data_IF_365084026273
#
_entry.id   IF_365084026273
#
_cell.length_a   1.000
_cell.length_b   1.000
_cell.length_c   1.000
_cell.angle_alpha   90.00
_cell.angle_beta   90.00
_cell.angle_gamma   90.00
#
_symmetry.space_group_name_H-M   'P 1'
#
loop_
_entity.id
_entity.type
_entity.pdbx_description
1 polymer ?
#
# COMPACT_ATOMS: atom_id res chain seq x y z
N UNK A 1 3.56 -2.76 -16.69
CA UNK A 1 2.25 -3.32 -15.73
C UNK A 1 1.37 -2.78 -14.44
N UNK A 2 -0.03 -2.30 -14.94
CA UNK A 2 -0.44 -1.55 -13.98
C UNK A 2 -1.40 -2.11 -12.56
N UNK A 3 -0.95 -3.45 -12.52
CA UNK A 3 -1.83 -3.82 -11.07
C UNK A 3 -0.89 -5.21 -10.94
N UNK A 4 -0.47 -5.81 -10.01
CA UNK A 4 0.00 -7.10 -9.56
C UNK A 4 -0.65 -8.39 -9.59
N UNK A 5 -0.43 -9.19 -10.04
CA UNK A 5 -1.84 -10.55 -9.90
C UNK A 5 -2.05 -10.80 -8.57
N UNK A 6 -3.65 -10.79 -8.64
CA UNK A 6 -4.26 -10.96 -7.26
C UNK A 6 -5.57 -10.32 -7.11
N UNK A 7 -6.27 -10.87 -6.26
CA UNK A 7 -8.07 -10.01 -5.51
C UNK A 7 -7.08 -8.79 -5.03
N UNK A 8 -7.61 -7.75 -5.21
CA UNK A 8 -7.17 -6.42 -5.10
C UNK A 8 -7.99 -6.39 -3.79
N UNK A 9 -7.35 -5.80 -2.88
CA UNK A 9 -7.69 -5.38 -1.45
C UNK A 9 -6.89 -3.98 -1.22
N UNK A 10 -8.08 -2.78 -1.08
CA UNK A 10 -8.12 -1.68 -1.19
C UNK A 10 -7.23 -1.54 -2.74
N UNK A 11 -7.50 -0.02 -2.93
CA UNK A 11 -7.08 0.68 -4.53
C UNK A 11 -6.44 2.09 -4.21
N UNK A 12 -5.04 2.15 -4.51
CA UNK A 12 -4.76 3.35 -4.02
C UNK A 12 -5.16 4.52 -4.18
N UNK A 13 -6.25 4.79 -5.41
CA UNK A 13 -7.21 5.91 -5.69
C UNK A 13 -8.47 6.16 -4.61
N UNK A 14 -8.93 4.99 -4.31
CA UNK A 14 -10.10 4.51 -3.34
C UNK A 14 -9.77 3.40 -2.14
N UNK A 15 -9.75 4.58 -1.16
CA UNK A 15 -9.27 4.54 0.15
C UNK A 15 -10.56 3.71 1.49
N UNK A 16 -11.68 4.55 0.66
CA UNK A 16 -13.08 3.87 1.48
C UNK A 16 -13.53 2.62 0.86
N UNK A 17 -14.64 1.76 1.52
CA UNK A 17 -15.37 0.77 1.26
C UNK A 17 -15.94 0.64 -0.23
N UNK A 18 -15.77 -0.08 -1.03
CA UNK A 18 -16.60 -0.55 -2.31
C UNK A 18 -17.98 -0.98 -2.19
N UNK A 19 -18.80 -0.87 -2.41
CA UNK A 19 -20.08 -2.23 -2.58
C UNK A 19 -19.84 -2.75 -3.73
N UNK A 20 -20.32 -3.82 -3.20
CA UNK A 20 -19.78 -5.21 -4.48
C UNK A 20 -18.48 -5.95 -4.49
N UNK A 21 -17.74 -4.86 -5.27
CA UNK A 21 -15.97 -5.41 -5.72
C UNK A 21 -15.70 -5.37 -4.56
N UNK A 22 -15.72 -4.86 -3.37
CA UNK A 22 -15.09 -3.91 -2.09
C UNK A 22 -15.82 -5.35 -0.80
N UNK A 23 -16.69 -6.09 -1.63
CA UNK A 23 -17.18 -7.04 -0.71
C UNK A 23 -16.81 -8.50 -0.57
N UNK A 24 -15.69 -8.64 -1.28
CA UNK A 24 -15.11 -9.57 -1.36
C UNK A 24 -14.65 -10.69 -0.28
N UNK A 25 -14.82 -11.10 -0.32
CA UNK A 25 -14.79 -11.88 1.15
C UNK A 25 -12.22 -12.61 1.26
N UNK A 26 -12.12 -12.66 2.15
CA UNK A 26 -10.78 -13.44 2.30
C UNK A 26 -11.00 -15.14 1.84
N UNK A 27 -10.31 -15.56 1.46
CA UNK A 27 -9.99 -16.88 1.56
C UNK A 27 -8.57 -16.98 1.72
N UNK A 28 -8.66 -18.15 2.58
CA UNK A 28 -7.65 -19.21 3.05
C UNK A 28 -6.48 -19.69 2.10
N UNK A 29 -5.37 -19.33 2.12
CA UNK A 29 -4.45 -20.24 1.56
C UNK A 29 -4.28 -19.00 -0.29
N UNK A 30 -4.57 -17.86 0.41
CA UNK A 30 -4.74 -17.17 -1.21
C UNK A 30 -3.54 -15.41 -1.02
N UNK A 31 -3.13 -15.18 -1.78
CA UNK A 31 -1.63 -14.00 -1.93
C UNK A 31 -2.93 -12.82 -2.58
N UNK A 32 -2.97 -11.45 -1.46
CA UNK A 32 -3.11 -10.20 -2.15
C UNK A 32 -2.45 -9.18 -2.29
N UNK A 33 -2.82 -8.60 -3.37
CA UNK A 33 -2.56 -7.06 -3.65
C UNK A 33 -3.03 -5.88 -2.84
N UNK A 34 -2.29 -5.63 -1.82
CA UNK A 34 -2.77 -4.69 -0.58
C UNK A 34 -2.07 -3.43 -1.26
N UNK A 35 -2.88 -2.56 -1.78
CA UNK A 35 -2.30 -1.25 -2.53
C UNK A 35 -3.33 0.22 -1.26
N UNK A 36 -2.99 0.56 -0.73
CA UNK A 36 -3.25 1.89 0.25
C UNK A 36 -2.08 2.87 -0.32
N UNK A 37 -3.02 4.03 0.31
CA UNK A 37 -2.33 5.26 0.18
C UNK A 37 -2.17 6.11 1.39
N UNK A 38 -1.74 7.09 1.73
CA UNK A 38 -1.82 8.43 2.31
C UNK A 38 -1.57 9.61 2.04
N UNK A 39 -2.61 10.65 2.00
CA UNK A 39 -2.86 11.83 1.47
C UNK A 39 -2.40 12.88 2.67
N UNK A 40 -1.24 13.27 2.57
CA UNK A 40 -1.60 14.82 3.46
C UNK A 40 -1.21 15.93 2.36
N UNK A 41 -1.62 17.08 3.24
CA UNK A 41 -1.51 18.00 2.40
C UNK A 41 -0.49 19.41 3.63
N UNK A 42 0.38 19.74 2.34
CA UNK A 42 2.21 19.98 3.03
C UNK A 42 1.48 21.42 2.37
N UNK A 43 1.47 22.50 3.51
CA UNK A 43 1.09 24.09 3.40
C UNK A 43 2.60 25.13 3.13
N UNK A 44 3.83 24.42 3.06
CA UNK A 44 4.39 24.90 2.48
C UNK A 44 4.73 25.09 0.76
N UNK A 45 4.37 24.08 0.69
CA UNK A 45 3.82 23.43 -1.29
C UNK A 45 2.93 23.51 -1.84
N UNK A 46 1.89 24.50 -0.81
CA UNK A 46 0.15 24.59 -0.99
C UNK A 46 -0.23 23.15 -1.98
N UNK A 47 0.29 22.36 -1.27
CA UNK A 47 0.03 20.89 -2.28
C UNK A 47 -0.02 19.64 -1.52
N UNK A 48 -1.25 18.73 -1.90
CA UNK A 48 -1.70 17.56 -1.11
C UNK A 48 0.10 16.33 -2.14
N UNK A 49 0.45 15.87 -1.17
CA UNK A 49 1.37 14.96 -1.25
C UNK A 49 0.49 13.54 -1.34
N UNK A 50 0.39 12.82 -1.92
CA UNK A 50 0.19 10.89 -1.85
C UNK A 50 1.12 10.44 -2.23
N UNK A 51 1.16 8.89 -0.97
CA UNK A 51 2.09 8.26 -0.90
C UNK A 51 1.52 6.87 -1.18
N UNK A 52 1.76 6.25 -2.57
CA UNK A 52 1.41 4.84 -2.35
C UNK A 52 1.72 3.73 -2.47
N UNK A 53 1.54 2.78 -1.86
CA UNK A 53 2.11 1.55 -1.14
C UNK A 53 1.35 0.29 -2.45
N UNK A 54 2.56 -0.29 -2.42
CA UNK A 54 1.32 -1.57 -3.02
C UNK A 54 2.53 -2.72 -2.46
N UNK A 55 1.90 -3.65 -1.29
CA UNK A 55 2.85 -4.49 -0.67
C UNK A 55 1.63 -5.72 -1.06
N UNK A 56 2.52 -7.14 -1.59
CA UNK A 56 1.99 -8.58 -0.90
C UNK A 56 1.76 -8.77 -0.06
N UNK A 57 0.42 -9.69 0.29
CA UNK A 57 0.06 -10.38 1.46
C UNK A 57 -0.42 -11.86 1.19
N UNK A 58 -0.06 -12.51 2.01
CA UNK A 58 -0.60 -13.66 2.26
C UNK A 58 -1.44 -13.90 3.51
N UNK A 59 -3.20 -14.73 3.19
CA UNK A 59 -3.47 -15.10 4.42
C UNK A 59 -3.72 -16.67 4.44
N UNK A 60 -3.45 -16.73 5.45
CA UNK A 60 -3.46 -18.61 5.27
C UNK A 60 -4.08 -19.00 7.02
N UNK A 61 -3.82 -20.27 7.29
CA UNK A 61 -3.87 -20.75 8.47
C UNK A 61 -3.08 -19.94 9.43
N UNK A 62 -2.37 -19.66 9.60
CA UNK A 62 -1.60 -18.53 10.67
C UNK A 62 -1.81 -17.08 11.11
N UNK A 63 -3.13 -16.91 9.98
CA UNK A 63 -3.58 -15.69 9.63
C UNK A 63 -2.65 -14.79 8.23
N UNK A 64 -2.59 -13.45 8.32
CA UNK A 64 -1.82 -12.61 7.79
C UNK A 64 -0.52 -12.45 7.74
N UNK A 65 0.12 -12.86 6.73
CA UNK A 65 2.33 -11.88 6.45
C UNK A 65 2.03 -11.47 5.29
N UNK A 66 2.95 -10.38 5.21
CA UNK A 66 3.28 -9.78 4.33
C UNK A 66 4.49 -10.99 3.42
N UNK A 67 4.78 -11.33 2.07
CA UNK A 67 5.57 -12.18 1.58
C UNK A 67 6.80 -11.37 1.66
N UNK A 68 7.41 -10.04 1.84
CA UNK A 68 8.67 -9.87 1.84
C UNK A 68 8.39 -9.10 2.68
N UNK A 69 7.89 -8.95 3.79
CA UNK A 69 7.92 -8.17 5.10
C UNK A 69 7.29 -6.75 4.97
N UNK A 70 7.25 -6.11 5.59
CA UNK A 70 6.39 -4.59 5.76
C UNK A 70 7.52 -3.61 5.05
N UNK A 71 7.49 -2.40 4.50
CA UNK A 71 8.12 -1.75 4.68
C UNK A 71 7.67 -0.60 5.28
N UNK A 72 8.35 -0.52 6.11
CA UNK A 72 8.23 0.34 7.16
C UNK A 72 8.82 1.99 7.49
N UNK A 73 10.04 2.14 6.57
CA UNK A 73 10.92 3.04 6.38
C UNK A 73 10.41 3.57 4.83
N UNK A 74 11.20 5.11 4.32
CA UNK A 74 11.44 5.14 3.33
C UNK A 74 12.92 4.98 2.45
N UNK A 75 13.27 4.44 1.43
CA UNK A 75 13.94 4.14 0.97
C UNK A 75 14.57 5.45 -0.10
N UNK A 76 15.44 5.79 0.82
CA UNK A 76 15.97 7.33 0.05
C UNK A 76 17.11 6.98 -0.94
N UNK A 77 16.79 7.84 -1.97
CA UNK A 77 17.86 7.87 -3.20
C UNK A 77 18.44 9.03 -3.18
N UNK A 78 19.79 9.20 -3.26
CA UNK A 78 21.07 9.88 -3.49
C UNK A 78 21.77 9.86 -1.97
N UNK A 79 22.89 11.45 -2.32
CA UNK A 79 23.25 11.26 -1.20
C UNK A 79 22.99 12.04 0.08
N UNK A 80 23.24 11.65 1.22
CA UNK A 80 22.65 12.45 2.11
C UNK A 80 23.36 13.75 2.03
N UNK A 81 23.20 14.93 2.12
CA UNK A 81 23.59 16.42 2.09
C UNK A 81 23.11 16.72 3.26
N UNK A 82 24.47 17.60 3.61
CA UNK A 82 24.92 18.11 5.10
C UNK A 82 23.37 18.66 5.90
N UNK A 83 22.41 19.39 4.84
CA UNK A 83 21.27 20.03 5.71
C UNK A 83 20.19 19.50 5.58
N UNK A 84 20.03 17.67 5.18
CA UNK A 84 19.19 16.58 6.30
C UNK A 84 19.45 16.01 7.11
N UNK A 85 20.32 16.48 7.40
CA UNK A 85 20.95 15.60 9.42
C UNK A 85 19.99 16.70 10.33
#
# INVERSE_FOLDING_TARGET
YGHSAGTTFGMWDSQEGIPGSGDHPLYENTAYAIELNTKVFIPEWDKDIRVMLEEAGFYGPKGFRYVNGRQKEMILIGSKTSHLE
#
